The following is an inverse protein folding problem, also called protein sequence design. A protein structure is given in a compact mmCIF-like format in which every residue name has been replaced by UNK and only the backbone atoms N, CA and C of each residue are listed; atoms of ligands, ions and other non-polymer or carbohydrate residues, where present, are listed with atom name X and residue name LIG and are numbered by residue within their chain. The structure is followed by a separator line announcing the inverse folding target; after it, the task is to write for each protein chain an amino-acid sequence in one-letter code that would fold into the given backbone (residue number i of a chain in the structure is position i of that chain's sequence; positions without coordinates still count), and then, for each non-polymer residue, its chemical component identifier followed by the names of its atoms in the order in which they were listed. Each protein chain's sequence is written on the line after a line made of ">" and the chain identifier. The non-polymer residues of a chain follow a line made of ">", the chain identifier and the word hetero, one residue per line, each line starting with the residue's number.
data_IF_946440281919
#
_entry.id   IF_946440281919
#
_cell.length_a   1.000
_cell.length_b   1.000
_cell.length_c   1.000
_cell.angle_alpha   90.00
_cell.angle_beta   90.00
_cell.angle_gamma   90.00
#
_symmetry.space_group_name_H-M   'P 1'
#
loop_
_entity.id
_entity.type
_entity.pdbx_description
1 polymer ?
#
# COMPACT_ATOMS: atom_id res chain seq x y z
N UNK A 1 2.01 -5.35 -26.24
CA UNK A 1 2.48 -4.99 -25.37
C UNK A 1 2.10 -4.25 -24.48
N UNK A 2 1.44 -4.63 -23.41
CA UNK A 2 0.53 -3.62 -22.40
C UNK A 2 1.70 -2.63 -21.57
N UNK A 3 2.43 -1.61 -22.36
CA UNK A 3 3.77 -1.04 -21.88
C UNK A 3 2.91 -0.32 -20.62
N UNK A 4 1.61 0.37 -21.12
CA UNK A 4 0.85 1.40 -20.48
C UNK A 4 0.16 1.01 -19.41
N UNK A 5 0.48 -0.28 -18.87
CA UNK A 5 -0.13 -0.68 -18.00
C UNK A 5 0.43 -0.41 -16.55
N UNK A 6 -0.78 0.28 -15.68
CA UNK A 6 -0.47 0.58 -14.30
C UNK A 6 -1.17 -0.56 -13.87
N UNK A 7 -0.46 -0.66 -12.33
CA UNK A 7 -0.63 -1.34 -11.45
C UNK A 7 -1.23 -0.54 -10.41
N UNK A 8 -2.18 -0.73 -9.77
CA UNK A 8 -2.59 -0.20 -8.28
C UNK A 8 -2.12 -0.83 -7.53
N UNK A 9 -1.55 -0.16 -6.46
CA UNK A 9 -0.61 -0.30 -5.15
C UNK A 9 -1.59 -0.12 -3.98
N UNK A 10 -1.84 -1.26 -3.20
CA UNK A 10 -2.15 -0.53 -1.70
C UNK A 10 -0.68 -0.94 -0.69
N UNK A 11 -1.00 0.39 -0.15
CA UNK A 11 0.71 0.48 0.98
C UNK A 11 0.14 -0.18 2.61
N UNK A 12 0.41 -1.27 3.36
CA UNK A 12 0.09 -1.65 4.63
C UNK A 12 1.13 -1.25 5.40
N UNK A 13 1.46 0.27 5.95
CA UNK A 13 2.70 0.45 6.93
C UNK A 13 2.94 1.50 6.62
N UNK A 14 3.23 2.55 7.33
CA UNK A 14 3.30 4.00 7.32
C UNK A 14 4.28 4.72 8.12
N UNK A 15 5.18 3.97 8.22
CA UNK A 15 6.76 4.23 9.01
C UNK A 15 7.10 5.29 8.23
N UNK A 16 8.69 5.14 8.58
CA UNK A 16 9.80 6.30 7.88
C UNK A 16 10.03 5.80 6.15
N UNK A 17 10.45 3.53 5.97
CA UNK A 17 10.26 3.45 5.14
C UNK A 17 9.40 3.30 4.16
N UNK A 18 7.81 4.43 4.37
CA UNK A 18 6.62 4.43 3.32
C UNK A 18 7.29 5.50 2.15
N UNK A 19 8.11 6.49 3.31
CA UNK A 19 8.27 7.79 2.51
C UNK A 19 9.45 7.17 1.23
N UNK A 20 10.47 6.46 1.18
CA UNK A 20 11.64 5.83 0.19
C UNK A 20 10.23 5.10 -0.96
N UNK A 21 9.33 4.59 -0.74
CA UNK A 21 8.34 4.08 -1.93
C UNK A 21 8.13 5.45 -2.17
N UNK A 22 6.82 5.77 -1.65
CA UNK A 22 6.49 6.85 -2.02
C UNK A 22 7.36 8.08 -2.80
N UNK A 23 8.83 8.00 -3.00
CA UNK A 23 9.74 8.89 -3.98
C UNK A 23 9.75 7.74 -5.00
N UNK A 24 10.40 6.46 -5.12
CA UNK A 24 10.39 5.73 -5.71
C UNK A 24 9.22 5.73 -6.71
N UNK A 25 8.04 5.95 -6.39
CA UNK A 25 6.75 6.05 -6.88
C UNK A 25 6.78 6.75 -8.37
N UNK A 26 7.23 8.25 -7.93
CA UNK A 26 7.76 8.88 -9.03
C UNK A 26 8.84 8.71 -10.04
N UNK A 27 9.48 7.66 -10.37
CA UNK A 27 10.07 7.57 -11.08
C UNK A 27 9.58 6.01 -12.18
N UNK A 28 8.65 5.51 -11.35
CA UNK A 28 8.36 4.45 -11.90
C UNK A 28 6.69 4.71 -12.82
N UNK A 29 6.58 4.51 -13.63
CA UNK A 29 5.40 4.68 -14.36
C UNK A 29 4.63 3.38 -14.94
N UNK A 30 4.35 2.11 -13.95
CA UNK A 30 3.89 0.81 -14.07
C UNK A 30 3.31 0.55 -13.20
N UNK A 31 3.21 1.13 -11.98
CA UNK A 31 2.38 1.61 -10.62
C UNK A 31 2.61 2.32 -9.93
N UNK A 32 0.89 2.70 -8.86
CA UNK A 32 0.39 3.71 -8.22
C UNK A 32 0.11 3.11 -6.98
N UNK A 33 0.45 3.76 -6.33
CA UNK A 33 0.13 3.69 -4.80
C UNK A 33 -1.29 4.77 -5.02
N UNK A 34 -2.38 3.92 -4.35
CA UNK A 34 -3.61 4.64 -4.19
C UNK A 34 -3.96 4.61 -3.36
N UNK A 35 -4.14 3.59 -2.45
CA UNK A 35 -4.25 3.86 -0.73
C UNK A 35 -3.42 3.23 0.22
N UNK A 36 -3.44 3.74 1.64
CA UNK A 36 -2.71 3.47 2.97
C UNK A 36 -3.38 2.75 3.58
N UNK A 37 -2.55 2.39 4.71
CA UNK A 37 -3.17 1.59 6.43
C UNK A 37 -2.05 1.32 6.46
N UNK A 38 -2.48 1.42 8.20
CA UNK A 38 -1.98 0.67 9.34
C UNK A 38 -2.53 0.59 10.54
N UNK A 39 -1.88 -0.02 11.20
CA UNK A 39 -2.56 -0.44 12.45
C UNK A 39 -2.73 0.85 13.00
N UNK A 40 -2.15 2.12 13.06
CA UNK A 40 -2.02 3.51 13.85
C UNK A 40 -2.83 4.04 12.79
N UNK A 41 -3.81 4.22 12.62
CA UNK A 41 -4.83 4.80 12.05
C UNK A 41 -4.37 6.55 11.42
N UNK A 42 -3.78 7.02 12.62
CA UNK A 42 -2.97 8.71 12.85
C UNK A 42 -2.26 8.34 12.00
N UNK A 43 -0.95 7.41 11.73
CA UNK A 43 0.04 7.21 10.77
C UNK A 43 -0.26 7.43 9.77
N UNK A 44 -1.32 6.17 9.21
CA UNK A 44 -2.18 5.92 7.43
C UNK A 44 -2.72 7.97 7.33
N UNK A 45 -3.51 8.59 7.91
CA UNK A 45 -3.50 9.36 7.62
C UNK A 45 -2.85 10.57 7.50
N UNK A 46 -1.83 10.70 8.29
CA UNK A 46 -0.58 11.69 7.86
C UNK A 46 0.62 10.97 6.53
N UNK A 47 0.46 9.89 6.55
CA UNK A 47 1.03 9.39 4.94
C UNK A 47 0.56 9.96 4.14
N UNK A 48 -1.34 9.58 4.04
CA UNK A 48 -1.97 9.88 3.26
C UNK A 48 -2.41 11.56 2.22
N UNK A 49 -2.38 12.40 3.47
CA UNK A 49 -2.07 13.83 3.26
C UNK A 49 -0.74 14.19 2.83
N UNK A 50 0.16 13.59 3.35
CA UNK A 50 1.29 14.05 2.69
C UNK A 50 1.51 13.59 1.24
N UNK A 51 1.34 12.40 0.61
CA UNK A 51 1.31 11.65 -0.41
C UNK A 51 0.39 11.99 -1.46
N UNK A 52 -0.92 12.64 -0.79
CA UNK A 52 -2.46 13.13 -1.74
C UNK A 52 -3.00 11.28 -2.06
N UNK A 53 -2.97 10.80 -0.91
CA UNK A 53 -3.44 9.66 -1.30
C UNK A 53 -4.40 9.25 -0.29
N UNK A 54 -5.65 8.05 -0.30
CA UNK A 54 -6.51 7.60 0.37
C UNK A 54 -6.30 6.93 1.88
N UNK A 55 -6.35 7.29 2.79
CA UNK A 55 -6.64 6.13 3.91
C UNK A 55 -7.34 5.53 4.60
N UNK A 56 -6.89 4.11 4.49
CA UNK A 56 -8.25 3.41 4.28
C UNK A 56 -7.54 2.15 5.72
N UNK A 57 -8.92 1.17 5.91
CA UNK A 57 -8.64 -0.02 6.62
C UNK A 57 -7.37 -0.58 5.90
N UNK A 58 -7.34 -1.88 6.54
CA UNK A 58 -6.26 -2.72 6.24
C UNK A 58 -7.48 -3.81 5.41
N UNK A 59 -8.46 -4.01 6.01
CA UNK A 59 -9.39 -4.68 5.39
C UNK A 59 -9.65 -4.24 4.35
N UNK A 60 -10.21 -2.75 4.06
CA UNK A 60 -10.38 -2.01 2.85
C UNK A 60 -9.49 -2.43 1.82
N UNK A 61 -8.36 -2.04 1.91
CA UNK A 61 -7.23 -2.59 0.93
C UNK A 61 -7.29 -3.91 0.57
N UNK A 62 -7.57 -4.80 1.02
CA UNK A 62 -7.25 -6.36 1.09
C UNK A 62 -8.73 -7.14 0.22
N UNK A 63 -9.52 -5.82 0.75
CA UNK A 63 -11.08 -6.07 -0.65
C UNK A 63 -11.25 -5.27 -1.35
N UNK A 64 -10.47 -3.93 -1.98
CA UNK A 64 -10.20 -3.45 -3.07
C UNK A 64 -9.87 -4.39 -4.58
N UNK A 65 -10.97 -4.75 -5.35
CA UNK A 65 -10.77 -5.27 -6.76
C UNK A 65 -9.53 -4.49 -7.30
N UNK A 66 -9.42 -3.39 -7.62
CA UNK A 66 -8.78 -2.90 -8.03
C UNK A 66 -7.18 -2.67 -7.46
N UNK A 67 -6.56 -3.18 -6.10
CA UNK A 67 -5.49 -3.25 -6.21
C UNK A 67 -4.98 -4.58 -6.20
N UNK A 68 -4.17 -5.05 -6.97
CA UNK A 68 -3.20 -6.00 -7.37
C UNK A 68 -1.92 -6.41 -6.42
N UNK A 69 -1.73 -5.64 -5.76
CA UNK A 69 -0.57 -5.05 -5.35
C UNK A 69 -0.44 -4.94 -4.02
N UNK A 70 0.18 -5.73 -2.78
CA UNK A 70 0.37 -5.02 -1.47
C UNK A 70 2.08 -5.00 -1.36
N UNK A 71 1.56 -3.55 -0.99
CA UNK A 71 3.46 -3.03 -0.79
C UNK A 71 3.43 -3.69 1.20
N UNK A 72 3.92 -4.43 1.49
CA UNK A 72 4.13 -4.32 2.98
C UNK A 72 5.00 -4.36 3.63
N UNK A 73 4.96 -3.00 4.69
CA UNK A 73 5.78 -2.36 5.10
C UNK A 73 5.48 -2.10 6.35
N UNK A 74 4.74 -3.20 7.20
CA UNK A 74 4.88 -3.62 8.47
C UNK A 74 6.01 -4.00 9.35
N UNK A 75 6.35 -3.95 10.63
CA UNK A 75 7.05 -4.18 11.58
C UNK A 75 6.75 -5.70 11.22
N UNK A 76 7.84 -6.75 11.67
CA UNK A 76 8.49 -7.89 11.41
C UNK A 76 7.18 -8.59 12.60
N UNK A 77 6.83 -8.31 13.33
CA UNK A 77 5.72 -8.88 14.12
C UNK A 77 3.95 -8.81 13.67
N UNK A 78 4.03 -7.88 12.80
CA UNK A 78 2.86 -8.17 11.72
C UNK A 78 2.97 -8.02 10.28
N UNK A 79 4.10 -8.36 10.02
CA UNK A 79 4.66 -8.81 8.56
C UNK A 79 3.97 -9.69 8.15
N UNK A 80 4.12 -10.96 9.10
CA UNK A 80 3.60 -12.24 8.87
C UNK A 80 2.37 -12.06 8.38
N UNK A 81 1.38 -12.16 9.16
CA UNK A 81 -0.09 -11.99 9.55
C UNK A 81 -0.54 -10.82 8.06
N UNK A 82 -0.08 -9.86 7.75
CA UNK A 82 -0.70 -9.21 6.47
C UNK A 82 -0.21 -9.97 5.57
N UNK A 83 0.89 -10.50 5.14
CA UNK A 83 1.15 -11.26 4.08
C UNK A 83 0.44 -12.27 3.63
N UNK A 84 0.06 -12.69 4.96
CA UNK A 84 -0.97 -14.24 4.51
C UNK A 84 -2.63 -13.85 4.73
N UNK A 85 -2.75 -12.33 4.99
CA UNK A 85 -3.72 -11.93 5.06
C UNK A 85 -4.35 -11.38 3.11
N UNK A 86 -3.29 -10.94 2.48
CA UNK A 86 -2.92 -10.56 1.30
C UNK A 86 -3.16 -11.55 0.52
N UNK A 87 -2.20 -12.93 0.70
CA UNK A 87 -2.19 -13.69 -0.05
C UNK A 87 -3.50 -14.48 -0.26
N UNK A 88 -4.43 -14.54 1.06
CA UNK A 88 -6.31 -15.21 1.19
C UNK A 88 -6.94 -14.16 0.19
N UNK A 89 -6.75 -13.38 0.26
CA UNK A 89 -7.42 -12.14 -1.04
C UNK A 89 -6.93 -11.95 -2.14
N UNK A 90 -5.92 -13.07 -2.81
CA UNK A 90 -5.65 -13.07 -4.16
C UNK A 90 -4.31 -11.58 -4.45
N UNK A 91 -3.83 -11.21 -3.48
CA UNK A 91 -2.85 -10.09 -3.47
C UNK A 91 -1.59 -10.81 -4.16
#
# INVERSE_FOLDING_TARGET
>A
ISMNKIFNVGLIGCGHIAETYFRAHKYFNNFKIIKCADINHKAAIKCAKKNKIKAVSIKEILNDKKIKIILNLTIPAAHYSVANLALRHGK
#
